data_IF_790324037458
#
_entry.id   IF_790324037458
#
_cell.length_a   1.000
_cell.length_b   1.000
_cell.length_c   1.000
_cell.angle_alpha   90.00
_cell.angle_beta   90.00
_cell.angle_gamma   90.00
#
_symmetry.space_group_name_H-M   'P 1'
#
loop_
_entity.id
_entity.type
_entity.pdbx_description
1 polymer ?
#
# COMPACT_ATOMS: atom_id res chain seq x y z
N UNK A 1 -3.57 -9.45 -3.79
CA UNK A 1 -4.77 -8.48 -4.44
C UNK A 1 -4.48 -8.42 -5.59
N UNK A 2 -5.44 -7.45 -6.60
CA UNK A 2 -5.11 -7.29 -8.01
C UNK A 2 -6.18 -6.24 -7.99
N UNK A 3 -6.15 -5.53 -8.84
CA UNK A 3 -6.10 -4.46 -9.82
C UNK A 3 -5.62 -3.56 -10.27
N UNK A 4 -5.78 -1.95 -9.87
CA UNK A 4 -4.64 -0.88 -9.91
C UNK A 4 -4.16 -0.41 -8.51
N UNK A 5 -3.40 -1.15 -8.44
CA UNK A 5 -2.54 -1.50 -7.28
C UNK A 5 -1.45 -1.58 -6.91
N UNK A 6 -0.44 -1.01 -8.18
CA UNK A 6 1.08 -0.79 -8.08
C UNK A 6 0.94 0.75 -8.77
N UNK A 7 2.02 1.56 -7.84
CA UNK A 7 2.23 3.20 -8.16
C UNK A 7 1.17 3.99 -7.57
N UNK A 8 0.74 3.82 -6.78
CA UNK A 8 -0.39 4.29 -6.04
C UNK A 8 -0.26 4.53 -4.55
N UNK A 9 0.79 4.77 -4.19
CA UNK A 9 0.97 4.55 -2.41
C UNK A 9 0.36 3.49 -1.22
N UNK A 10 -0.12 2.40 -2.18
CA UNK A 10 -0.54 1.27 -1.44
C UNK A 10 0.25 0.45 -0.45
N UNK A 11 1.53 -0.06 -0.69
CA UNK A 11 2.43 0.10 0.25
C UNK A 11 2.72 0.79 1.74
N UNK A 12 3.23 1.97 1.54
CA UNK A 12 2.85 2.86 2.31
C UNK A 12 1.72 3.05 3.12
N UNK A 13 0.59 2.70 2.77
CA UNK A 13 -0.76 2.31 3.10
C UNK A 13 -0.64 1.54 3.84
N UNK A 14 -0.40 0.04 3.34
CA UNK A 14 -0.48 -1.14 4.10
C UNK A 14 -0.25 -1.29 5.62
N UNK A 15 1.23 -0.67 5.06
CA UNK A 15 2.52 -0.61 6.22
C UNK A 15 2.18 0.04 7.78
N UNK A 16 1.13 1.45 7.07
CA UNK A 16 0.94 1.76 8.25
C UNK A 16 -0.23 1.55 8.94
N UNK A 17 -1.47 0.78 8.39
CA UNK A 17 -2.37 -0.02 9.14
C UNK A 17 -2.15 -1.39 9.43
N UNK A 18 -0.89 -1.72 9.03
CA UNK A 18 -0.58 -2.71 9.58
C UNK A 18 0.32 -2.69 10.78
N UNK A 19 1.01 -1.98 10.88
CA UNK A 19 1.52 -0.91 12.01
C UNK A 19 0.68 -0.61 13.44
N UNK A 20 -0.40 0.24 12.64
CA UNK A 20 -1.56 1.01 13.93
C UNK A 20 -1.96 -0.28 14.42
N UNK A 21 -2.86 -1.47 14.15
CA UNK A 21 -2.94 -3.04 14.38
C UNK A 21 -2.32 -3.29 15.12
N UNK A 22 -0.65 -3.19 15.16
CA UNK A 22 0.12 -4.30 15.97
C UNK A 22 0.19 -5.30 15.53
N UNK A 23 0.30 -5.78 14.23
CA UNK A 23 0.17 -6.92 12.90
C UNK A 23 1.65 -7.09 12.95
N UNK A 24 1.90 -8.28 13.10
CA UNK A 24 3.70 -8.54 12.09
C UNK A 24 3.50 -9.15 10.63
N UNK A 25 4.77 -9.24 9.75
CA UNK A 25 4.90 -9.61 8.05
C UNK A 25 4.82 -8.40 7.18
N UNK A 26 4.50 -8.69 5.87
CA UNK A 26 5.29 -8.04 4.94
C UNK A 26 4.18 -7.52 4.28
N UNK A 27 4.52 -6.34 3.05
CA UNK A 27 3.52 -6.40 1.66
C UNK A 27 4.60 -6.14 0.71
N UNK A 28 4.47 -6.57 -0.13
CA UNK A 28 4.99 -6.41 -1.26
C UNK A 28 5.05 -6.16 -2.99
N UNK A 29 5.18 -5.61 -3.61
CA UNK A 29 4.67 -5.98 -5.20
C UNK A 29 5.10 -7.06 -5.97
N UNK A 30 4.56 -7.80 -6.68
CA UNK A 30 5.09 -9.18 -7.74
C UNK A 30 3.93 -8.57 -8.92
N UNK A 31 4.31 -9.44 -9.71
CA UNK A 31 3.84 -9.40 -11.39
C UNK A 31 2.69 -9.53 -11.72
N UNK A 32 1.81 -9.80 -10.80
CA UNK A 32 0.51 -9.94 -10.20
C UNK A 32 -0.29 -9.06 -9.50
N UNK A 33 0.35 -8.26 -8.40
CA UNK A 33 -0.65 -6.94 -8.04
C UNK A 33 0.56 -6.77 -6.56
N UNK A 34 -0.55 -6.91 -5.32
CA UNK A 34 0.32 -6.85 -4.35
C UNK A 34 -0.28 -7.71 -3.36
N UNK A 35 1.05 -8.42 -2.60
CA UNK A 35 0.84 -9.60 -1.50
C UNK A 35 1.18 -8.95 -0.30
N UNK A 36 -0.32 -9.56 0.73
CA UNK A 36 0.12 -9.26 2.31
C UNK A 36 0.30 -10.38 2.72
N UNK A 37 1.35 -10.58 3.67
CA UNK A 37 1.51 -11.49 4.91
C UNK A 37 1.42 -10.81 6.14
N UNK A 38 0.38 -11.28 6.60
CA UNK A 38 -0.04 -10.85 7.88
C UNK A 38 -0.53 -11.46 9.13
N UNK A 39 0.49 -11.53 9.93
CA UNK A 39 0.37 -12.40 11.47
C UNK A 39 -0.09 -11.39 12.21
N UNK A 40 -0.83 -12.49 13.97
CA UNK A 40 -1.43 -11.40 14.66
C UNK A 40 -2.73 -12.29 15.23
N UNK A 41 -3.27 -11.09 16.08
CA UNK A 41 -4.94 -11.95 16.58
C UNK A 41 -5.71 -12.07 15.31
N UNK A 42 -6.66 -12.85 15.62
CA UNK A 42 -7.73 -13.04 14.23
C UNK A 42 -8.73 -11.84 14.25
N UNK A 43 -8.87 -10.88 15.26
CA UNK A 43 -9.51 -9.58 15.42
C UNK A 43 -8.71 -8.73 15.06
N UNK A 44 -7.47 -8.47 15.21
CA UNK A 44 -6.16 -7.49 14.76
C UNK A 44 -6.43 -7.50 12.97
N UNK A 45 -6.47 -8.87 12.60
CA UNK A 45 -6.33 -8.96 10.95
C UNK A 45 -7.90 -8.53 10.57
N UNK A 46 -8.94 -9.26 11.09
CA UNK A 46 -10.11 -8.42 10.97
C UNK A 46 -10.00 -7.13 10.40
N UNK A 47 -10.21 -6.17 11.49
CA UNK A 47 -10.04 -4.69 11.78
C UNK A 47 -9.52 -4.35 10.24
N UNK A 48 -7.56 -4.50 10.29
CA UNK A 48 -6.82 -4.51 9.03
C UNK A 48 -7.56 -4.62 7.89
N UNK A 49 -8.11 -5.71 7.64
CA UNK A 49 -8.58 -6.05 6.28
C UNK A 49 -9.86 -5.07 6.05
N UNK A 50 -10.81 -4.13 6.84
CA UNK A 50 -12.06 -3.51 6.88
C UNK A 50 -11.30 -2.02 6.48
N UNK A 51 -9.93 -1.94 7.31
CA UNK A 51 -9.85 -0.96 7.66
C UNK A 51 -8.94 -0.65 5.74
N UNK A 52 -8.37 -1.16 5.61
CA UNK A 52 -7.36 -1.54 4.04
C UNK A 52 -8.82 -1.44 2.82
N UNK A 53 -10.04 -1.73 3.10
CA UNK A 53 -11.18 -1.43 1.77
C UNK A 53 -11.29 0.17 2.47
N UNK A 54 -11.69 1.07 3.23
CA UNK A 54 -11.87 2.11 3.69
C UNK A 54 -10.93 2.98 3.66
N UNK A 55 -9.69 2.98 3.73
CA UNK A 55 -8.44 3.75 3.90
C UNK A 55 -7.19 3.27 2.30
N UNK A 56 -8.08 2.88 1.94
CA UNK A 56 -7.27 2.75 0.57
C UNK A 56 -6.92 4.13 -0.46
N UNK A 57 -5.57 4.29 -0.62
CA UNK A 57 -4.91 5.21 -1.89
C UNK A 57 -6.11 5.71 -2.55
N UNK A 58 -6.04 6.61 -2.63
CA UNK A 58 -7.46 7.49 -3.54
C UNK A 58 -6.99 6.75 -5.04
N UNK A 59 -5.70 6.87 -5.71
CA UNK A 59 -5.64 6.16 -6.78
C UNK A 59 -5.97 4.48 -7.01
N UNK A 60 -5.81 3.89 -5.83
CA UNK A 60 -5.88 2.73 -5.51
C UNK A 60 -7.24 2.22 -5.73
N UNK A 61 -7.90 0.77 -6.60
CA UNK A 61 -8.71 -0.01 -7.16
C UNK A 61 -8.64 -1.19 -6.64
N UNK A 62 -8.83 -1.81 -5.85
CA UNK A 62 -8.98 -3.29 -5.62
C UNK A 62 -10.60 -3.57 -6.25
N UNK A 63 -9.47 -4.77 -6.96
CA UNK A 63 -10.50 -5.54 -7.79
C UNK A 63 -10.91 -6.16 -6.96
N UNK A 64 -9.91 -7.52 -6.53
CA UNK A 64 -10.03 -8.35 -5.91
C UNK A 64 -9.19 -8.80 -4.95
N UNK A 65 -9.58 -9.20 -3.80
CA UNK A 65 -8.78 -9.45 -2.47
C UNK A 65 -9.34 -10.73 -2.44
N UNK A 66 -8.20 -11.85 -2.12
CA UNK A 66 -8.40 -13.32 -2.02
C UNK A 66 -6.93 -13.40 -0.43
N UNK A 67 -7.69 -14.21 0.38
CA UNK A 67 -6.31 -14.68 1.40
C UNK A 67 -6.32 -16.10 1.40
N UNK A 68 -5.50 -16.28 1.66
CA UNK A 68 -4.92 -17.76 2.39
C UNK A 68 -4.68 -18.20 3.65
N UNK A 69 -4.63 -18.99 4.59
CA UNK A 69 -3.98 -18.93 6.11
C UNK A 69 -2.89 -19.73 5.15
N UNK A 70 -1.47 -18.59 6.63
CA UNK A 70 -0.30 -18.99 6.39
C UNK A 70 0.49 -19.98 7.45
N UNK A 71 0.77 -20.76 7.08
CA UNK A 71 1.55 -22.40 8.11
C UNK A 71 2.94 -21.69 8.95
N UNK A 72 3.12 -20.55 8.24
CA UNK A 72 4.88 -20.46 9.14
C UNK A 72 4.30 -19.38 9.97
N UNK A 73 5.61 -19.61 10.95
CA UNK A 73 5.31 -18.35 12.07
C UNK A 73 5.94 -17.34 10.90
N UNK A 74 6.00 -15.95 11.56
CA UNK A 74 6.00 -14.53 11.09
C UNK A 74 7.36 -14.45 10.93
N UNK A 75 8.50 -14.09 9.75
CA UNK A 75 9.65 -13.82 9.92
C UNK A 75 10.06 -12.79 10.50
N UNK A 76 9.43 -11.83 11.07
CA UNK A 76 9.99 -11.08 11.86
C UNK A 76 8.82 -10.37 12.59
N UNK A 77 9.16 -9.80 13.98
CA UNK A 77 8.62 -8.90 15.08
C UNK A 77 7.40 -8.01 14.54
N UNK A 78 7.93 -7.65 14.05
CA UNK A 78 7.41 -6.25 12.80
C UNK A 78 6.74 -6.22 11.34
N UNK A 79 5.90 -5.58 11.11
CA UNK A 79 5.71 -5.29 9.50
C UNK A 79 6.30 -4.56 8.88
N UNK A 80 6.70 -4.70 7.41
CA UNK A 80 7.95 -4.26 6.73
C UNK A 80 7.53 -4.27 5.12
N UNK A 81 7.66 -3.22 4.31
CA UNK A 81 8.27 -3.09 2.88
C UNK A 81 9.16 -4.04 2.42
N UNK A 82 8.70 -5.51 2.00
CA UNK A 82 9.50 -5.92 1.46
C UNK A 82 10.11 -5.78 0.03
N UNK A 83 11.55 -6.31 -0.32
CA UNK A 83 11.67 -5.94 -1.79
C UNK A 83 10.78 -6.77 -2.93
N UNK A 84 10.20 -6.11 -3.71
CA UNK A 84 9.51 -6.41 -5.07
C UNK A 84 10.29 -7.83 -5.37
N UNK A 85 9.71 -8.72 -5.65
CA UNK A 85 9.98 -9.77 -6.79
C UNK A 85 9.52 -9.34 -7.85
N UNK A 86 10.83 -9.70 -8.71
CA UNK A 86 10.88 -9.23 -10.30
C UNK A 86 10.77 -10.95 -10.92
N UNK A 87 10.32 -11.46 -11.87
CA UNK A 87 9.99 -11.91 -12.72
C UNK A 87 8.77 -12.50 -13.07
N UNK A 88 8.32 -13.04 -14.09
CA UNK A 88 7.08 -13.47 -14.48
C UNK A 88 6.33 -12.43 -15.59
N UNK A 89 4.92 -12.82 -16.33
CA UNK A 89 4.20 -12.32 -16.44
C UNK A 89 3.68 -10.75 -16.01
N UNK A 90 3.90 -9.65 -16.39
CA UNK A 90 3.64 -8.47 -15.39
C UNK A 90 1.36 -8.12 -15.92
N UNK A 91 1.00 -9.01 -15.04
CA UNK A 91 -0.85 -8.70 -15.15
C UNK A 91 -1.22 -7.40 -14.79
N UNK A 92 -0.63 -6.58 -13.61
CA UNK A 92 -0.86 -5.09 -13.33
C UNK A 92 -1.16 -4.22 -14.15
N UNK A 93 -2.63 -3.54 -13.66
CA UNK A 93 -2.37 -2.84 -14.19
C UNK A 93 -1.46 -1.55 -14.60
N UNK A 94 -1.27 -0.72 -15.42
CA UNK A 94 -1.16 0.37 -15.46
C UNK A 94 -1.73 1.74 -15.52
N UNK A 95 -1.65 2.32 -13.99
CA UNK A 95 -2.25 3.33 -13.73
C UNK A 95 -2.43 4.41 -14.38
N UNK A 96 -3.04 5.53 -15.16
CA UNK A 96 -3.13 6.61 -15.90
C UNK A 96 -2.35 7.71 -14.69
N UNK A 97 -2.00 8.62 -15.89
CA UNK A 97 -1.16 9.76 -15.43
C UNK A 97 -1.75 10.67 -14.44
N UNK A 98 -1.72 10.80 -12.91
CA UNK A 98 -2.40 11.48 -12.17
C UNK A 98 -2.36 13.57 -12.20
N UNK A 99 -3.26 14.51 -12.13
CA UNK A 99 -2.86 15.61 -12.02
C UNK A 99 -2.76 15.56 -10.36
N UNK A 100 -1.79 16.78 -10.23
CA UNK A 100 -1.14 17.27 -8.20
C UNK A 100 -2.48 16.95 -7.67
N UNK A 101 -2.31 16.38 -6.82
CA UNK A 101 -3.40 16.21 -5.45
C UNK A 101 -3.73 17.68 -4.87
N UNK A 102 -4.90 17.54 -4.09
CA UNK A 102 -5.35 18.92 -3.22
C UNK A 102 -4.05 19.34 -2.18
N UNK A 103 -4.06 17.99 -1.25
CA UNK A 103 -2.70 18.13 -0.38
C UNK A 103 -1.40 18.98 -0.82
N UNK A 104 -0.78 18.26 -2.37
CA UNK A 104 0.19 18.99 -2.63
C UNK A 104 -0.14 19.98 -3.51
N UNK A 105 -1.41 20.63 -3.49
CA UNK A 105 -1.54 21.71 -4.16
C UNK A 105 -1.18 22.78 -3.10
N UNK A 106 -1.34 22.02 -1.78
CA UNK A 106 -1.59 23.62 -0.42
C UNK A 106 0.00 23.72 -0.23
N UNK A 107 0.80 22.29 -0.63
CA UNK A 107 2.64 22.79 -0.29
C UNK A 107 2.87 23.19 -1.35
N UNK A 108 2.58 23.17 -2.55
CA UNK A 108 3.33 24.07 -4.17
C UNK A 108 2.82 25.61 -3.51
N UNK A 109 2.04 26.15 -2.80
CA UNK A 109 1.57 27.16 -3.00
C UNK A 109 1.85 27.96 -1.53
N UNK A 110 2.55 27.19 -0.70
CA UNK A 110 2.77 27.91 0.50
C UNK A 110 4.52 28.15 0.90
N UNK A 111 4.71 29.60 0.80
CA UNK A 111 5.83 30.11 0.73
C UNK A 111 6.88 29.17 2.02
N UNK A 112 6.20 28.98 2.77
CA UNK A 112 7.19 28.31 4.47
C UNK A 112 7.26 26.87 4.06
N UNK A 113 6.62 26.31 3.44
CA UNK A 113 6.85 24.77 3.03
C UNK A 113 8.33 24.55 2.06
N UNK A 114 8.77 23.86 2.31
CA UNK A 114 10.47 23.74 1.62
C UNK A 114 10.21 22.95 0.28
N UNK A 115 8.50 22.82 -0.15
CA UNK A 115 8.36 22.68 -1.88
C UNK A 115 7.67 23.63 -2.13
N UNK A 116 7.84 24.79 -1.85
CA UNK A 116 7.17 26.39 -2.55
C UNK A 116 8.01 26.41 -3.75
N UNK A 117 6.62 26.54 -4.93
CA UNK A 117 6.96 26.35 -6.13
C UNK A 117 7.75 25.31 -6.59
N UNK A 118 7.82 24.17 -6.24
CA UNK A 118 8.65 23.09 -6.64
C UNK A 118 8.18 22.14 -8.32
N UNK A 119 8.80 22.39 -9.30
CA UNK A 119 8.01 22.00 -10.33
C UNK A 119 7.48 20.66 -10.20
N UNK A 120 8.33 19.70 -9.47
CA UNK A 120 8.31 18.17 -9.95
C UNK A 120 7.50 17.24 -8.49
N UNK A 121 6.19 18.42 -7.97
CA UNK A 121 6.04 17.88 -6.54
C UNK A 121 4.64 16.95 -7.48
N UNK A 122 4.48 15.86 -6.14
CA UNK A 122 3.67 15.12 -6.81
C UNK A 122 3.09 14.47 -5.61
#
# INVERSE_FOLDING_TARGET
MRGLVQGVGLRPAVWRLAREAGLAGEVRNDGEGVEIALWGPPAARAGFRRRLRAEAPPLARIEDLESEPLAEPPPHPDFRIAASVGGGAVRTGVVPDAPVCGACLEELLDPADRRYRYPFLN
#
